data_IF_411617147505
#
_entry.id   IF_411617147505
#
_cell.length_a   1.000
_cell.length_b   1.000
_cell.length_c   1.000
_cell.angle_alpha   90.00
_cell.angle_beta   90.00
_cell.angle_gamma   90.00
#
_symmetry.space_group_name_H-M   'P 1'
#
loop_
_entity.id
_entity.type
_entity.pdbx_description
1 polymer ?
#
# COMPACT_ATOMS: atom_id res chain seq x y z
N UNK A 1 14.02 -7.83 -16.21
CA UNK A 1 13.76 -9.34 -14.85
C UNK A 1 13.40 -8.13 -13.96
N UNK A 2 12.59 -8.71 -12.81
CA UNK A 2 12.40 -7.93 -11.49
C UNK A 2 12.63 -9.32 -10.20
N UNK A 3 13.48 -9.16 -9.74
CA UNK A 3 13.86 -10.09 -8.40
C UNK A 3 13.35 -9.35 -7.13
N UNK A 4 12.64 -9.83 -5.79
CA UNK A 4 12.88 -9.28 -4.93
C UNK A 4 14.37 -9.62 -4.49
N UNK A 5 15.16 -9.01 -3.12
CA UNK A 5 16.29 -9.48 -2.36
C UNK A 5 16.00 -9.97 -1.60
N UNK A 6 14.92 -10.15 -1.00
CA UNK A 6 14.32 -10.87 0.20
C UNK A 6 13.82 -12.40 -0.35
N UNK A 7 13.79 -12.16 -1.69
CA UNK A 7 13.31 -13.95 -2.07
C UNK A 7 14.59 -14.22 -2.81
N UNK A 8 15.42 -13.57 -2.94
CA UNK A 8 17.26 -13.87 -3.70
C UNK A 8 17.40 -14.57 -2.62
N UNK A 9 17.75 -14.07 -1.27
CA UNK A 9 18.04 -14.18 -0.07
C UNK A 9 17.54 -15.59 0.28
N UNK A 10 16.58 -16.16 0.17
CA UNK A 10 15.83 -17.89 0.58
C UNK A 10 16.70 -18.80 -0.48
N UNK A 11 17.75 -18.31 -1.38
CA UNK A 11 18.23 -19.40 -2.40
C UNK A 11 20.00 -18.94 -1.76
N UNK A 12 20.06 -18.17 -1.50
CA UNK A 12 21.86 -17.52 -1.23
C UNK A 12 21.65 -16.41 -0.18
N UNK A 13 22.27 -16.46 0.67
CA UNK A 13 22.72 -15.34 1.59
C UNK A 13 22.88 -14.29 1.14
N UNK A 14 22.21 -13.04 0.71
CA UNK A 14 22.69 -11.85 0.74
C UNK A 14 22.27 -10.83 1.36
N UNK A 15 22.27 -10.95 2.88
CA UNK A 15 21.82 -10.53 4.00
C UNK A 15 22.63 -9.07 4.31
N UNK A 16 24.02 -9.66 3.98
CA UNK A 16 24.75 -7.88 4.19
C UNK A 16 24.49 -7.06 2.80
N UNK A 17 24.11 -7.58 1.66
CA UNK A 17 23.43 -6.45 0.98
C UNK A 17 22.13 -5.84 1.03
N UNK A 18 21.40 -6.35 2.11
CA UNK A 18 19.78 -5.60 2.54
C UNK A 18 19.94 -3.78 2.96
N UNK A 19 21.34 -3.19 3.20
CA UNK A 19 21.12 -1.97 3.30
C UNK A 19 22.15 -1.26 2.22
N UNK A 20 22.48 -2.27 1.50
CA UNK A 20 23.72 -1.53 -0.06
C UNK A 20 23.70 -2.68 -0.89
N UNK A 21 21.78 -2.82 -1.53
CA UNK A 21 21.81 -3.28 -2.65
C UNK A 21 22.38 -2.94 -4.02
N UNK A 22 22.70 -1.53 -3.99
CA UNK A 22 23.54 -1.13 -5.23
C UNK A 22 24.61 -2.22 -5.77
N UNK A 23 25.84 -2.39 -4.30
CA UNK A 23 26.91 -3.07 -4.34
C UNK A 23 26.73 -4.46 -4.80
N UNK A 24 25.78 -4.95 -4.63
CA UNK A 24 25.04 -6.41 -5.33
C UNK A 24 24.71 -6.32 -6.50
N UNK A 25 23.91 -5.30 -6.87
CA UNK A 25 23.52 -4.87 -8.39
C UNK A 25 25.29 -5.04 -9.45
N UNK A 26 26.29 -4.32 -8.41
CA UNK A 26 27.50 -4.16 -9.37
C UNK A 26 27.99 -6.12 -9.60
N UNK A 27 28.03 -6.71 -8.46
CA UNK A 27 28.64 -8.07 -8.57
C UNK A 27 27.85 -8.35 -9.40
N UNK A 28 26.32 -8.62 -9.92
CA UNK A 28 25.43 -9.32 -10.70
C UNK A 28 25.72 -8.77 -12.31
N UNK A 29 26.00 -7.31 -12.21
CA UNK A 29 26.18 -6.89 -13.47
C UNK A 29 27.67 -7.56 -13.80
N UNK A 30 28.59 -7.75 -13.13
CA UNK A 30 29.89 -7.99 -13.50
C UNK A 30 29.62 -9.49 -13.50
N UNK A 31 29.26 -9.90 -13.16
CA UNK A 31 29.18 -11.41 -13.49
C UNK A 31 28.34 -11.71 -14.56
N UNK A 32 27.75 -10.58 -15.95
CA UNK A 32 27.04 -10.16 -16.88
C UNK A 32 25.92 -10.62 -16.89
N UNK A 33 25.08 -10.27 -16.00
CA UNK A 33 23.64 -10.03 -15.72
C UNK A 33 23.65 -8.62 -15.32
N UNK A 34 23.09 -7.63 -16.28
CA UNK A 34 22.96 -6.45 -16.22
C UNK A 34 21.71 -5.84 -15.33
N UNK A 35 22.02 -5.09 -14.08
CA UNK A 35 20.90 -4.37 -13.32
C UNK A 35 20.71 -3.02 -13.82
N UNK A 36 19.60 -2.88 -14.28
CA UNK A 36 19.44 -1.79 -15.12
C UNK A 36 18.40 -0.90 -14.18
N UNK A 37 17.99 -1.46 -13.03
CA UNK A 37 16.99 -0.23 -12.02
C UNK A 37 17.42 -1.32 -10.39
N UNK A 38 16.95 -0.37 -9.31
CA UNK A 38 17.14 -0.81 -7.99
C UNK A 38 15.90 0.22 -7.48
N UNK A 39 14.68 -0.36 -7.08
CA UNK A 39 13.73 0.32 -6.28
C UNK A 39 13.52 -0.36 -5.43
N UNK A 40 13.32 0.78 -4.35
CA UNK A 40 12.60 0.61 -2.80
C UNK A 40 11.57 1.03 -3.00
N UNK A 41 10.23 0.50 -2.12
CA UNK A 41 9.07 1.10 -2.36
C UNK A 41 8.64 1.21 -1.03
N UNK A 42 9.65 1.23 0.17
CA UNK A 42 9.35 1.37 1.32
C UNK A 42 9.08 2.89 1.87
N UNK A 43 9.47 3.97 1.44
CA UNK A 43 9.44 5.55 1.79
C UNK A 43 7.90 5.74 1.50
N UNK A 44 7.47 4.89 -0.06
CA UNK A 44 6.11 5.40 -0.45
C UNK A 44 5.08 5.09 0.26
N UNK A 45 5.08 4.51 1.49
CA UNK A 45 3.62 3.96 1.80
C UNK A 45 3.75 4.12 3.43
N UNK A 46 4.61 5.45 3.78
CA UNK A 46 4.04 6.10 5.72
C UNK A 46 2.58 6.29 5.49
N UNK A 47 2.35 6.02 6.80
CA UNK A 47 1.01 6.02 7.13
C UNK A 47 -0.32 4.93 6.92
N UNK A 48 0.46 4.09 5.42
CA UNK A 48 -0.73 2.39 4.67
C UNK A 48 -0.39 1.59 6.09
N UNK A 49 -2.06 1.51 6.31
CA UNK A 49 -2.07 -0.09 7.07
C UNK A 49 -2.64 -0.92 6.68
N UNK A 50 -2.78 -1.95 6.93
CA UNK A 50 -3.81 -3.34 7.00
C UNK A 50 -4.82 -2.56 8.36
N UNK A 51 -6.39 -2.64 7.11
CA UNK A 51 -7.45 -2.57 7.75
C UNK A 51 -8.37 -3.73 7.48
N UNK A 52 -9.69 -4.12 8.32
CA UNK A 52 -10.58 -4.96 8.38
C UNK A 52 -12.21 -4.08 7.72
N UNK A 53 -12.44 -3.91 7.01
CA UNK A 53 -14.72 -3.90 6.39
C UNK A 53 -14.76 -4.29 7.61
N UNK A 54 -15.49 -3.93 8.38
CA UNK A 54 -16.45 -4.23 9.27
C UNK A 54 -17.75 -4.01 9.08
N UNK A 55 -18.51 -3.24 8.23
CA UNK A 55 -19.26 -2.30 7.87
C UNK A 55 -19.06 -1.87 6.55
N UNK A 56 -20.67 -2.40 5.56
CA UNK A 56 -20.69 -2.13 3.86
C UNK A 56 -22.03 -1.54 4.18
N UNK A 57 -22.36 -0.34 3.37
CA UNK A 57 -23.47 0.22 2.81
C UNK A 57 -23.26 0.95 1.50
N UNK A 58 -24.44 1.35 1.36
CA UNK A 58 -24.59 2.16 -0.01
C UNK A 58 -24.26 3.88 -0.03
N UNK A 59 -23.99 4.37 -0.69
CA UNK A 59 -23.74 5.84 -0.23
C UNK A 59 -25.18 6.34 -0.53
N UNK A 60 -25.55 7.29 0.50
CA UNK A 60 -26.92 7.71 -0.22
C UNK A 60 -26.89 8.67 -1.40
N UNK A 61 -26.55 9.26 -1.67
CA UNK A 61 -26.30 9.98 -3.03
C UNK A 61 -25.73 9.51 -4.26
N UNK A 62 -24.90 8.37 -4.10
CA UNK A 62 -24.17 7.88 -5.22
C UNK A 62 -24.24 6.31 -5.53
N UNK A 63 -24.74 5.98 -6.77
CA UNK A 63 -25.44 4.04 -6.80
C UNK A 63 -23.67 3.40 -6.89
N UNK A 64 -22.61 4.53 -7.48
CA UNK A 64 -21.59 3.60 -7.39
C UNK A 64 -20.51 3.91 -6.56
N UNK A 65 -21.05 4.46 -5.49
CA UNK A 65 -19.90 4.56 -4.34
C UNK A 65 -20.56 3.63 -3.21
N UNK A 66 -19.59 3.40 -2.24
CA UNK A 66 -20.21 2.36 -1.15
C UNK A 66 -19.40 2.87 0.25
N UNK A 67 -20.21 3.08 1.20
CA UNK A 67 -19.99 3.67 2.45
C UNK A 67 -19.03 2.39 3.35
N UNK A 68 -17.85 2.61 4.12
CA UNK A 68 -17.25 1.35 4.24
C UNK A 68 -17.27 2.01 5.76
N UNK A 69 -17.32 1.10 6.68
CA UNK A 69 -16.63 1.27 8.33
C UNK A 69 -15.50 0.19 8.11
N UNK A 70 -14.33 0.91 8.43
CA UNK A 70 -13.14 0.09 8.38
C UNK A 70 -12.17 0.11 9.49
N UNK A 71 -11.94 -1.04 10.75
CA UNK A 71 -11.17 -1.23 11.50
C UNK A 71 -9.98 -0.84 10.91
N UNK A 72 -8.89 0.23 11.87
CA UNK A 72 -7.79 0.17 11.67
C UNK A 72 -6.68 -0.23 12.57
N UNK A 73 -7.31 -0.49 13.62
CA UNK A 73 -6.51 -0.72 15.00
C UNK A 73 -6.07 0.37 16.06
N UNK A 74 -6.96 1.39 15.47
CA UNK A 74 -6.62 3.10 16.03
C UNK A 74 -8.09 3.26 17.17
N UNK A 75 -8.75 2.11 17.81
CA UNK A 75 -9.52 2.30 18.72
C UNK A 75 -11.30 2.30 18.01
N UNK A 76 -11.41 3.68 17.01
CA UNK A 76 -12.75 3.53 16.43
C UNK A 76 -12.99 3.22 14.77
N UNK A 77 -13.81 2.10 14.16
CA UNK A 77 -13.46 1.95 12.74
C UNK A 77 -13.62 3.78 11.99
N UNK A 78 -13.27 3.81 11.10
CA UNK A 78 -12.69 5.01 10.49
C UNK A 78 -14.19 4.68 8.99
N UNK A 79 -14.89 5.24 8.62
CA UNK A 79 -15.73 5.62 7.48
C UNK A 79 -14.73 6.25 6.32
N UNK A 80 -14.61 5.43 5.52
CA UNK A 80 -14.31 5.52 3.92
C UNK A 80 -15.20 4.92 2.53
N UNK A 81 -14.98 6.48 1.89
CA UNK A 81 -15.94 6.49 0.60
C UNK A 81 -14.96 5.63 -0.35
N UNK A 82 -15.37 4.81 -0.67
CA UNK A 82 -14.91 3.31 -1.47
C UNK A 82 -15.87 3.60 -2.95
N UNK A 83 -14.93 3.59 -4.22
CA UNK A 83 -15.57 3.48 -5.73
C UNK A 83 -15.54 1.99 -6.27
N UNK A 84 -14.45 1.32 -5.68
CA UNK A 84 -14.38 -0.13 -6.05
C UNK A 84 -15.26 -0.74 -6.08
N UNK A 85 -15.34 -1.58 -6.70
CA UNK A 85 -16.31 -2.97 -6.55
C UNK A 85 -16.07 -4.58 -5.88
N UNK A 86 -14.97 -4.30 -6.16
CA UNK A 86 -14.02 -5.82 -5.91
C UNK A 86 -13.76 -6.27 -3.63
N UNK A 87 -14.74 -5.54 -3.02
CA UNK A 87 -14.26 -5.72 -1.44
C UNK A 87 -15.81 -6.05 -0.98
N UNK A 88 -15.67 -6.82 -0.31
CA UNK A 88 -16.87 -6.73 0.63
C UNK A 88 -16.80 -6.64 2.30
N UNK A 89 -17.69 -6.95 2.97
CA UNK A 89 -17.45 -7.10 4.67
C UNK A 89 -16.57 -7.98 5.13
N UNK A 90 -15.78 -7.98 6.20
CA UNK A 90 -15.05 -8.78 6.45
C UNK A 90 -13.56 -9.07 5.81
N UNK A 91 -13.49 -8.13 4.50
CA UNK A 91 -12.52 -8.62 3.83
C UNK A 91 -10.85 -7.44 4.48
N UNK A 92 -9.85 -7.89 4.50
CA UNK A 92 -8.48 -7.12 4.57
C UNK A 92 -7.87 -6.77 3.43
N UNK A 93 -7.88 -5.07 3.76
CA UNK A 93 -7.74 -4.08 2.68
C UNK A 93 -6.47 -3.23 3.90
N UNK A 94 -6.00 -2.30 1.85
CA UNK A 94 -4.62 -1.64 2.34
C UNK A 94 -5.73 0.03 3.06
N UNK A 95 -5.22 0.95 4.02
CA UNK A 95 -5.28 1.84 3.98
C UNK A 95 -4.25 2.79 3.86
N UNK A 96 -4.34 4.22 3.35
CA UNK A 96 -3.92 5.13 3.55
C UNK A 96 -4.66 6.20 4.73
N UNK A 97 -4.17 6.16 5.74
CA UNK A 97 -4.69 7.14 7.08
C UNK A 97 -4.38 8.75 6.70
N UNK A 98 -5.17 9.53 6.89
CA UNK A 98 -4.32 10.97 7.05
C UNK A 98 -3.68 11.17 7.20
N UNK A 99 -2.59 11.85 6.21
CA UNK A 99 -0.88 12.32 6.69
C UNK A 99 -0.31 10.92 5.55
N UNK A 100 -0.73 10.31 4.93
CA UNK A 100 0.07 9.87 4.17
C UNK A 100 0.39 10.29 2.91
N UNK A 101 1.47 10.05 2.41
CA UNK A 101 1.74 10.67 1.20
C UNK A 101 1.83 9.55 -0.16
N UNK A 102 0.50 9.20 -0.55
CA UNK A 102 0.90 8.32 -2.23
C UNK A 102 1.65 8.20 -3.07
N UNK A 103 2.39 7.53 -4.29
CA UNK A 103 2.57 8.47 -5.29
C UNK A 103 2.62 9.04 -5.97
N UNK A 104 3.39 9.79 -6.55
CA UNK A 104 2.26 10.50 -7.61
C UNK A 104 2.30 12.21 -6.46
N UNK A 105 2.94 12.05 -5.31
CA UNK A 105 2.48 13.43 -4.22
C UNK A 105 0.77 13.66 -3.95
N UNK A 106 0.47 12.75 -4.01
CA UNK A 106 -1.64 13.06 -3.38
C UNK A 106 -1.67 12.50 -2.02
N UNK A 107 -1.16 13.60 -1.60
CA UNK A 107 -1.77 13.77 0.11
C UNK A 107 -2.76 13.34 0.83
N UNK A 108 -3.03 11.83 1.29
CA UNK A 108 -4.32 12.06 2.25
C UNK A 108 -4.95 12.77 3.30
N UNK A 109 -6.04 13.46 3.43
CA UNK A 109 -6.40 13.99 4.39
C UNK A 109 -8.54 13.67 3.86
N UNK A 110 -9.00 14.21 5.19
CA UNK A 110 -10.13 14.22 5.25
C UNK A 110 -11.00 14.85 4.53
N UNK A 111 -12.02 14.85 3.78
CA UNK A 111 -12.41 15.29 2.65
C UNK A 111 -14.10 14.94 2.70
N UNK A 112 -15.01 15.33 2.38
CA UNK A 112 -16.35 15.43 1.89
C UNK A 112 -16.17 14.68 0.33
N UNK A 113 -16.76 13.39 -0.04
CA UNK A 113 -17.22 12.82 -1.15
C UNK A 113 -18.96 12.71 -1.39
N UNK A 114 -19.64 13.42 -1.94
CA UNK A 114 -20.70 13.25 -2.36
C UNK A 114 -21.63 13.87 -0.89
N UNK A 115 -21.25 14.47 -0.13
CA UNK A 115 -21.78 15.00 1.00
C UNK A 115 -21.09 14.22 2.58
N UNK A 116 -20.86 13.38 2.06
CA UNK A 116 -20.39 12.08 3.12
C UNK A 116 -18.85 11.86 3.67
N UNK A 117 -18.50 12.35 4.48
CA UNK A 117 -17.16 12.75 5.08
C UNK A 117 -16.47 11.10 4.72
N UNK A 118 -15.57 11.31 4.16
CA UNK A 118 -13.88 9.94 4.32
C UNK A 118 -12.56 10.54 4.23
#
# INVERSE_FOLDING_TARGET
>A
MKVSLKWLNQYVDVSEFFTTPERLAEIITQAGLEVENLEDPSQKYKHVVIGQVVELGKHPDADKLTLCQVDTGEGSPRQIVCGAKNHKQGDKVVVATPGAVLPGDFAIKKSKIRGVES
#
